data_IF_432144487396
#
_entry.id   IF_432144487396
#
_cell.length_a   1.000
_cell.length_b   1.000
_cell.length_c   1.000
_cell.angle_alpha   90.00
_cell.angle_beta   90.00
_cell.angle_gamma   90.00
#
_symmetry.space_group_name_H-M   'P 1'
#
loop_
_entity.id
_entity.type
_entity.pdbx_description
1 polymer ?
#
# COMPACT_ATOMS: atom_id res chain seq x y z
N UNK A 1 52.69 -23.93 12.03
CA UNK A 1 51.23 -23.50 10.62
C UNK A 1 51.79 -22.30 9.76
N UNK A 2 52.25 -22.83 8.71
CA UNK A 2 53.14 -21.80 7.82
C UNK A 2 51.95 -20.31 7.65
N UNK A 3 50.62 -20.35 7.65
CA UNK A 3 49.57 -19.38 7.30
C UNK A 3 49.42 -18.20 8.21
N UNK A 4 50.00 -18.42 9.54
CA UNK A 4 49.87 -17.16 10.19
C UNK A 4 51.50 -16.28 10.01
N UNK A 5 52.76 -17.15 9.82
CA UNK A 5 54.16 -15.68 9.88
C UNK A 5 54.07 -14.95 8.03
N UNK A 6 52.71 -15.85 7.17
CA UNK A 6 53.03 -15.13 5.70
C UNK A 6 52.40 -13.86 5.99
N UNK A 7 50.87 -13.34 7.03
CA UNK A 7 49.67 -12.29 7.42
C UNK A 7 51.07 -11.78 8.12
N UNK A 8 51.53 -11.94 8.75
CA UNK A 8 52.84 -10.96 9.77
C UNK A 8 53.42 -10.11 8.91
N UNK A 9 54.23 -11.35 7.93
CA UNK A 9 55.38 -10.54 7.48
C UNK A 9 55.18 -9.68 6.56
N UNK A 10 53.53 -10.23 5.97
CA UNK A 10 52.75 -8.54 4.89
C UNK A 10 52.58 -7.47 6.20
N UNK A 11 52.22 -7.84 6.85
CA UNK A 11 52.01 -6.53 8.14
C UNK A 11 53.17 -5.97 8.02
N UNK A 12 54.19 -6.53 8.66
CA UNK A 12 55.42 -5.62 8.85
C UNK A 12 55.69 -5.04 7.69
N UNK A 13 55.87 -5.56 7.06
CA UNK A 13 56.33 -5.42 5.46
C UNK A 13 55.89 -3.98 5.19
N UNK A 14 54.56 -3.78 4.92
CA UNK A 14 53.82 -2.60 4.84
C UNK A 14 54.15 -1.40 6.17
N UNK A 15 53.81 -2.02 7.80
CA UNK A 15 54.42 -1.08 8.30
C UNK A 15 55.13 -0.05 8.30
N UNK A 16 56.67 -1.24 7.79
CA UNK A 16 58.19 -0.84 7.34
C UNK A 16 58.09 0.30 5.86
N UNK A 17 57.48 0.05 5.20
CA UNK A 17 56.97 0.63 3.69
C UNK A 17 56.21 2.40 3.87
N UNK A 18 55.17 1.98 4.91
CA UNK A 18 54.75 3.14 5.74
C UNK A 18 55.14 4.18 6.59
N UNK A 19 56.37 3.61 7.16
CA UNK A 19 57.42 4.23 8.35
C UNK A 19 56.19 4.62 10.07
N UNK A 20 57.23 5.16 10.51
CA UNK A 20 56.54 4.92 11.66
C UNK A 20 56.10 6.62 12.44
N UNK A 21 56.36 7.26 11.40
CA UNK A 21 56.53 8.68 11.87
C UNK A 21 55.49 9.65 10.85
N UNK A 22 54.45 8.68 9.97
CA UNK A 22 53.40 9.56 9.51
C UNK A 22 52.37 9.70 10.58
N UNK A 23 51.94 11.16 10.38
CA UNK A 23 50.49 11.56 10.94
C UNK A 23 49.64 10.44 10.78
N UNK A 24 48.68 10.87 11.51
CA UNK A 24 47.00 9.73 11.25
C UNK A 24 46.93 10.66 10.01
N UNK A 25 46.43 9.88 8.76
CA UNK A 25 45.85 10.34 7.55
C UNK A 25 44.50 10.78 7.83
N UNK A 26 44.35 12.21 8.13
CA UNK A 26 43.56 12.98 8.73
C UNK A 26 43.54 14.21 9.40
N UNK A 27 44.91 14.49 9.80
CA UNK A 27 45.60 15.93 10.57
C UNK A 27 45.82 16.82 9.97
N UNK A 28 45.60 16.89 8.78
CA UNK A 28 46.23 18.17 7.86
C UNK A 28 46.66 18.44 6.56
N UNK A 29 46.41 17.11 5.76
CA UNK A 29 46.47 17.49 4.53
C UNK A 29 45.37 17.58 3.57
N UNK A 30 45.54 19.47 2.81
CA UNK A 30 44.45 19.18 1.66
C UNK A 30 44.63 18.02 0.60
N UNK A 31 44.88 17.36 0.63
CA UNK A 31 44.79 15.71 -0.36
C UNK A 31 43.79 15.05 0.73
N UNK A 32 43.09 15.24 1.71
CA UNK A 32 42.62 14.01 1.94
C UNK A 32 40.76 14.44 1.27
N UNK A 33 40.64 15.68 0.88
CA UNK A 33 39.45 16.08 0.26
C UNK A 33 39.57 14.94 -1.26
N UNK A 34 40.31 14.98 -1.96
CA UNK A 34 40.92 14.60 -3.34
C UNK A 34 40.90 13.08 -3.27
N UNK A 35 41.36 12.41 -2.31
CA UNK A 35 42.06 10.93 -1.43
C UNK A 35 41.21 10.27 -0.66
N UNK A 36 40.27 10.83 -0.31
CA UNK A 36 39.02 10.60 0.78
C UNK A 36 37.95 9.74 -0.58
N UNK A 37 37.84 8.74 -0.38
CA UNK A 37 36.84 8.10 -1.56
C UNK A 37 35.48 8.88 -1.36
N UNK A 38 35.13 9.31 -2.38
CA UNK A 38 33.56 10.07 -2.07
C UNK A 38 32.52 9.11 -1.57
N UNK A 39 31.73 10.13 -0.53
CA UNK A 39 30.83 9.13 -0.11
C UNK A 39 29.87 8.80 -0.53
N UNK A 40 29.34 7.87 -0.44
CA UNK A 40 28.60 7.08 -0.88
C UNK A 40 27.00 7.92 -1.52
N UNK A 41 26.70 8.67 -0.77
CA UNK A 41 25.55 9.58 -0.69
C UNK A 41 26.13 10.66 -1.75
N UNK A 42 26.99 10.76 -2.13
CA UNK A 42 27.46 12.46 -2.51
C UNK A 42 27.98 11.88 -4.63
N UNK A 43 28.56 10.42 -4.33
CA UNK A 43 28.74 9.54 -5.20
C UNK A 43 27.22 9.61 -6.24
N UNK A 44 26.33 8.81 -5.48
CA UNK A 44 24.99 9.07 -6.20
C UNK A 44 24.44 10.36 -6.34
N UNK A 45 24.62 11.37 -6.00
CA UNK A 45 24.58 12.33 -6.42
C UNK A 45 25.31 13.11 -7.66
N UNK A 46 26.42 12.48 -7.94
CA UNK A 46 27.00 12.83 -9.11
C UNK A 46 26.73 12.05 -10.19
N UNK A 47 26.80 10.99 -9.46
CA UNK A 47 26.51 9.56 -10.99
C UNK A 47 24.66 9.72 -11.13
N UNK A 48 24.36 10.78 -10.65
CA UNK A 48 22.29 10.68 -10.66
C UNK A 48 22.49 10.58 -12.07
N UNK A 49 22.78 11.17 -12.94
CA UNK A 49 22.13 11.49 -14.48
C UNK A 49 22.95 10.11 -15.33
N UNK A 50 23.61 9.37 -15.19
CA UNK A 50 23.99 7.90 -15.52
C UNK A 50 23.06 6.77 -15.12
N UNK A 51 22.35 7.06 -13.43
CA UNK A 51 21.45 5.66 -12.87
C UNK A 51 20.74 5.96 -13.42
N UNK A 52 20.23 7.55 -13.96
CA UNK A 52 18.70 8.00 -14.67
C UNK A 52 18.83 7.55 -15.81
N UNK A 53 19.64 7.29 -16.86
CA UNK A 53 19.95 6.73 -18.20
C UNK A 53 19.80 5.35 -18.45
N UNK A 54 20.79 4.96 -17.55
CA UNK A 54 20.90 2.82 -16.85
C UNK A 54 19.58 2.00 -17.05
N UNK A 55 19.20 2.68 -15.64
CA UNK A 55 17.35 2.50 -15.49
C UNK A 55 16.41 2.86 -16.50
N UNK A 56 16.41 4.09 -17.17
CA UNK A 56 15.64 3.85 -18.33
C UNK A 56 15.64 2.97 -19.26
N UNK A 57 16.95 2.56 -20.03
CA UNK A 57 17.60 1.96 -20.61
C UNK A 57 17.52 0.29 -20.26
N UNK A 58 17.65 0.31 -18.83
CA UNK A 58 17.30 -1.14 -18.67
C UNK A 58 15.86 -1.29 -18.30
N UNK A 59 14.98 -0.31 -17.90
CA UNK A 59 13.46 -0.64 -18.29
C UNK A 59 12.95 -0.57 -19.63
N UNK A 60 13.48 -0.21 -20.42
CA UNK A 60 13.17 -0.31 -21.89
C UNK A 60 13.67 -1.81 -22.14
N UNK A 61 14.99 -2.38 -22.33
CA UNK A 61 15.54 -3.53 -22.51
C UNK A 61 14.45 -4.59 -22.02
N UNK A 62 14.21 -4.50 -20.73
CA UNK A 62 12.83 -5.33 -19.87
C UNK A 62 11.54 -5.21 -20.31
N UNK A 63 11.48 -4.16 -21.04
CA UNK A 63 10.09 -4.21 -21.31
C UNK A 63 9.73 -5.05 -23.15
N UNK A 64 10.97 -4.58 -24.16
CA UNK A 64 11.78 -5.40 -25.18
C UNK A 64 12.08 -6.82 -25.33
N UNK A 65 11.85 -7.57 -23.75
CA UNK A 65 12.47 -8.78 -23.80
C UNK A 65 13.71 -9.52 -24.29
N UNK A 66 14.85 -8.76 -24.34
CA UNK A 66 15.83 -8.43 -25.18
C UNK A 66 16.36 -8.76 -23.49
N UNK A 67 16.98 -10.03 -23.25
CA UNK A 67 17.07 -10.16 -21.88
C UNK A 67 19.13 -10.48 -22.12
N UNK A 68 19.60 -8.68 -22.19
CA UNK A 68 20.51 -8.79 -21.70
C UNK A 68 21.37 -9.70 -20.10
N UNK A 69 21.91 -11.26 -20.53
CA UNK A 69 22.48 -11.99 -19.93
C UNK A 69 23.85 -11.61 -19.47
N UNK A 70 24.00 -10.72 -18.85
CA UNK A 70 25.14 -10.30 -18.10
C UNK A 70 25.04 -9.52 -16.67
N UNK A 71 25.70 -10.13 -15.29
CA UNK A 71 25.95 -9.80 -14.19
C UNK A 71 25.01 -11.18 -13.28
N UNK A 72 25.84 -12.15 -13.42
CA UNK A 72 26.21 -12.18 -12.17
C UNK A 72 27.18 -12.31 -11.42
N UNK A 73 26.99 -10.92 -10.61
CA UNK A 73 27.40 -10.53 -9.07
C UNK A 73 26.47 -9.09 -8.26
N UNK A 74 25.55 -10.20 -7.95
CA UNK A 74 24.83 -8.48 -6.98
C UNK A 74 24.37 -9.39 -5.59
N UNK A 75 24.33 -8.88 -4.53
CA UNK A 75 23.98 -9.64 -3.25
C UNK A 75 22.35 -9.68 -3.20
N UNK A 76 21.90 -10.68 -3.51
CA UNK A 76 20.71 -11.29 -2.67
C UNK A 76 19.80 -10.45 -2.12
N UNK A 77 19.07 -9.35 -2.76
CA UNK A 77 17.88 -8.85 -2.27
C UNK A 77 16.78 -9.19 -3.35
N UNK A 78 16.90 -9.55 -5.13
CA UNK A 78 16.40 -8.91 -5.68
C UNK A 78 15.57 -10.68 -6.49
N UNK A 79 16.18 -11.55 -6.00
CA UNK A 79 16.14 -12.95 -6.56
C UNK A 79 14.86 -13.56 -6.48
N UNK A 80 14.43 -13.01 -5.10
CA UNK A 80 12.71 -13.08 -4.88
C UNK A 80 11.84 -12.62 -6.45
N UNK A 81 11.64 -12.04 -6.86
CA UNK A 81 10.33 -11.71 -7.68
C UNK A 81 10.50 -11.56 -8.73
N UNK A 82 11.55 -12.16 -9.75
CA UNK A 82 11.68 -12.94 -11.14
C UNK A 82 11.74 -14.24 -11.65
N UNK A 83 11.46 -15.03 -11.07
CA UNK A 83 11.14 -16.64 -11.32
C UNK A 83 9.42 -16.47 -10.98
N UNK A 84 8.65 -15.92 -10.67
CA UNK A 84 7.12 -16.04 -10.66
C UNK A 84 6.69 -14.60 -11.85
N UNK A 85 7.23 -14.50 -12.66
CA UNK A 85 6.69 -13.24 -14.31
C UNK A 85 6.93 -14.45 -15.22
N UNK A 86 7.59 -15.31 -15.33
CA UNK A 86 7.81 -16.14 -16.68
C UNK A 86 6.95 -17.41 -16.59
N UNK A 87 6.17 -17.37 -15.65
CA UNK A 87 4.79 -18.18 -15.27
C UNK A 87 3.31 -17.67 -15.53
N UNK A 88 3.34 -16.37 -16.36
CA UNK A 88 2.19 -15.51 -16.01
C UNK A 88 1.33 -15.56 -17.48
N UNK A 89 2.18 -15.98 -18.60
CA UNK A 89 2.05 -15.36 -20.04
C UNK A 89 1.21 -17.03 -20.68
N UNK A 90 1.19 -17.83 -19.60
CA UNK A 90 0.44 -19.35 -20.29
C UNK A 90 -1.12 -18.98 -20.16
N UNK A 91 -1.34 -18.29 -21.13
CA UNK A 91 -2.57 -18.43 -21.57
C UNK A 91 -3.35 -19.88 -21.40
N UNK A 92 -3.35 -20.19 -20.41
CA UNK A 92 -4.11 -20.88 -19.73
C UNK A 92 -5.58 -20.90 -19.36
N UNK A 93 -5.92 -19.78 -20.19
CA UNK A 93 -7.92 -20.15 -20.39
C UNK A 93 -8.05 -20.99 -20.00
N UNK A 94 -9.31 -21.14 -19.10
CA UNK A 94 -10.17 -22.03 -18.50
C UNK A 94 -9.70 -23.40 -18.40
N UNK A 95 -8.83 -23.58 -17.84
CA UNK A 95 -8.70 -25.20 -16.90
C UNK A 95 -9.58 -24.54 -15.66
N UNK A 96 -10.36 -25.25 -15.93
CA UNK A 96 -11.11 -25.38 -14.56
C UNK A 96 -10.60 -25.79 -13.41
N UNK A 97 -10.28 -25.27 -12.53
CA UNK A 97 -9.63 -25.23 -11.31
C UNK A 97 -10.89 -26.61 -10.26
N UNK A 98 -10.21 -27.67 -10.62
CA UNK A 98 -10.76 -28.62 -9.63
C UNK A 98 -10.00 -29.40 -8.84
N UNK A 99 -10.63 -29.82 -7.53
CA UNK A 99 -9.61 -30.27 -6.51
C UNK A 99 -9.19 -31.49 -6.82
N UNK A 100 -7.98 -31.58 -6.70
CA UNK A 100 -6.99 -33.16 -6.98
C UNK A 100 -6.93 -34.21 -5.82
N UNK A 101 -6.83 -35.67 -6.69
CA UNK A 101 -7.18 -36.37 -5.97
C UNK A 101 -6.01 -36.19 -4.38
N UNK A 102 -6.77 -36.88 -3.15
CA UNK A 102 -6.10 -36.22 -2.23
C UNK A 102 -5.89 -34.72 -1.41
N UNK A 103 -5.91 -33.67 -2.46
CA UNK A 103 -5.60 -32.61 -1.68
C UNK A 103 -6.95 -31.58 -0.64
N UNK A 104 -6.45 -31.31 0.13
CA UNK A 104 -7.06 -30.77 1.38
C UNK A 104 -8.06 -29.41 0.51
N UNK A 105 -9.32 -28.80 0.77
CA UNK A 105 -10.47 -27.56 0.19
C UNK A 105 -9.16 -26.75 0.47
N UNK A 106 -8.30 -26.22 2.03
CA UNK A 106 -7.03 -25.45 2.23
C UNK A 106 -6.52 -25.19 0.96
N UNK A 107 -5.95 -26.21 0.08
CA UNK A 107 -4.87 -25.85 -0.43
C UNK A 107 -5.94 -26.02 -1.94
N UNK A 108 -6.66 -26.40 -2.29
CA UNK A 108 -7.39 -26.19 -3.48
C UNK A 108 -8.18 -24.43 -3.59
N UNK A 109 -8.34 -23.80 -2.30
CA UNK A 109 -8.93 -22.62 -1.94
C UNK A 109 -7.40 -21.19 -1.99
N UNK A 110 -6.34 -21.79 -1.80
CA UNK A 110 -4.82 -21.05 -2.22
C UNK A 110 -4.68 -21.07 -3.22
N UNK A 111 -4.77 -21.83 -4.16
CA UNK A 111 -4.51 -22.58 -5.70
C UNK A 111 -5.21 -21.35 -6.49
N UNK A 112 -6.75 -21.64 -5.80
CA UNK A 112 -7.87 -20.66 -6.64
C UNK A 112 -7.85 -19.15 -6.56
N UNK A 113 -7.53 -19.20 -5.05
CA UNK A 113 -7.46 -17.42 -5.00
C UNK A 113 -5.59 -17.12 -5.88
N UNK A 114 -4.68 -18.03 -5.81
CA UNK A 114 -3.22 -17.82 -6.45
C UNK A 114 -3.53 -17.29 -7.92
N UNK A 115 -4.44 -18.25 -8.57
CA UNK A 115 -4.77 -18.27 -10.08
C UNK A 115 -5.35 -16.88 -10.12
N UNK A 116 -6.39 -16.57 -9.35
CA UNK A 116 -7.55 -15.50 -9.72
C UNK A 116 -7.15 -14.16 -9.50
N UNK A 117 -6.22 -13.71 -7.75
CA UNK A 117 -5.31 -13.01 -7.19
C UNK A 117 -4.52 -12.31 -8.52
N UNK A 118 -3.92 -12.44 -9.58
CA UNK A 118 -3.07 -11.28 -10.97
C UNK A 118 -4.78 -10.85 -11.64
N UNK A 119 -5.51 -11.54 -12.22
CA UNK A 119 -6.93 -10.73 -12.47
C UNK A 119 -7.99 -9.76 -11.17
N UNK A 120 -8.08 -9.99 -10.58
CA UNK A 120 -8.78 -9.07 -9.30
C UNK A 120 -7.19 -8.12 -8.90
N UNK A 121 -6.15 -8.38 -9.08
CA UNK A 121 -4.92 -6.90 -8.99
C UNK A 121 -5.37 -6.21 -10.09
N UNK A 122 -5.32 -6.55 -11.61
CA UNK A 122 -5.13 -6.22 -12.61
C UNK A 122 -6.24 -5.26 -13.01
N UNK A 123 -7.86 -5.95 -12.42
CA UNK A 123 -8.97 -5.20 -12.42
C UNK A 123 -9.43 -4.11 -11.17
N UNK A 124 -8.44 -4.27 -9.99
CA UNK A 124 -8.55 -3.08 -9.22
C UNK A 124 -7.79 -2.16 -9.20
N UNK A 125 -6.92 -2.19 -10.19
CA UNK A 125 -6.20 -1.05 -10.38
C UNK A 125 -6.43 -0.19 -12.10
N UNK A 126 -7.63 -1.15 -13.00
CA UNK A 126 -7.96 -0.39 -14.06
C UNK A 126 -9.02 0.65 -13.64
N UNK A 127 -9.95 -0.07 -12.63
CA UNK A 127 -10.87 0.28 -11.63
C UNK A 127 -10.18 1.77 -10.84
N UNK A 128 -9.44 1.81 -10.17
CA UNK A 128 -8.71 3.02 -9.55
C UNK A 128 -8.38 3.94 -10.49
N UNK A 129 -7.74 3.33 -11.62
CA UNK A 129 -7.49 4.72 -12.74
C UNK A 129 -8.56 5.03 -13.56
N UNK A 130 -9.88 4.52 -13.61
CA UNK A 130 -11.21 4.69 -14.12
C UNK A 130 -11.68 5.92 -13.31
N UNK A 131 -11.45 5.56 -11.97
CA UNK A 131 -12.07 6.83 -10.71
C UNK A 131 -11.14 7.80 -10.74
N UNK A 132 -9.84 7.83 -11.21
CA UNK A 132 -8.63 9.07 -10.91
C UNK A 132 -9.35 9.94 -12.03
N UNK A 133 -9.61 9.15 -13.76
CA UNK A 133 -9.82 10.40 -14.53
C UNK A 133 -11.52 10.60 -14.81
N UNK A 134 -12.18 9.60 -13.84
CA UNK A 134 -13.66 11.03 -13.95
C UNK A 134 -13.24 11.59 -12.44
N UNK A 135 -12.72 11.24 -11.78
CA UNK A 135 -12.82 12.43 -10.46
C UNK A 135 -11.57 13.95 -11.38
N UNK A 136 -10.40 13.65 -12.14
CA UNK A 136 -10.10 14.91 -12.63
C UNK A 136 -10.83 15.36 -13.75
N UNK A 137 -12.00 14.21 -14.59
CA UNK A 137 -13.13 14.74 -15.46
C UNK A 137 -14.15 15.82 -15.14
N UNK A 138 -14.43 15.53 -13.99
CA UNK A 138 -15.30 15.90 -13.07
C UNK A 138 -14.66 17.70 -12.09
N UNK A 139 -13.52 17.73 -12.46
CA UNK A 139 -12.76 18.92 -11.76
C UNK A 139 -12.47 19.88 -13.26
N UNK A 140 -12.59 19.30 -14.29
CA UNK A 140 -11.92 20.07 -15.34
C UNK A 140 -13.55 20.41 -16.02
N UNK A 141 -14.64 19.88 -15.87
CA UNK A 141 -15.92 19.91 -16.70
C UNK A 141 -17.15 20.72 -15.53
N UNK A 142 -16.69 21.59 -14.62
CA UNK A 142 -17.42 23.24 -14.32
C UNK A 142 -18.71 23.05 -13.63
N UNK A 143 -19.02 21.52 -12.49
CA UNK A 143 -19.68 22.53 -11.76
C UNK A 143 -19.14 22.74 -10.78
N UNK A 144 -18.92 23.84 -9.88
CA UNK A 144 -18.26 24.35 -8.54
C UNK A 144 -19.87 23.95 -7.59
N UNK A 145 -19.44 22.60 -7.05
CA UNK A 145 -20.07 22.16 -5.79
C UNK A 145 -18.98 23.04 -4.90
N UNK A 146 -20.20 23.78 -4.23
CA UNK A 146 -19.31 24.23 -3.20
C UNK A 146 -19.24 23.68 -2.05
N UNK A 147 -17.93 23.96 -2.18
CA UNK A 147 -17.24 23.91 -0.43
C UNK A 147 -17.76 24.73 0.11
N UNK A 148 -18.55 24.04 0.97
CA UNK A 148 -19.07 24.61 2.51
C UNK A 148 -17.89 24.51 3.16
N UNK A 149 -17.14 25.51 3.05
CA UNK A 149 -16.48 26.61 3.95
C UNK A 149 -17.41 27.01 5.08
N UNK A 150 -16.77 26.13 6.08
CA UNK A 150 -17.58 26.76 7.07
C UNK A 150 -16.11 26.83 8.15
N UNK A 151 -16.32 28.52 7.82
CA UNK A 151 -15.98 29.25 8.72
C UNK A 151 -15.99 29.02 10.25
N UNK A 152 -14.00 29.18 10.54
CA UNK A 152 -14.01 29.88 12.08
C UNK A 152 -13.06 30.65 11.99
N UNK A 153 -14.32 32.03 12.17
CA UNK A 153 -13.71 33.32 12.67
C UNK A 153 -14.46 33.45 14.03
N UNK A 154 -13.94 33.97 14.76
CA UNK A 154 -14.12 34.64 16.03
C UNK A 154 -13.06 33.87 17.28
N UNK A 155 -12.65 34.35 18.05
CA UNK A 155 -11.97 35.01 18.87
C UNK A 155 -10.90 35.61 18.75
N UNK A 156 -10.60 37.00 18.38
CA UNK A 156 -9.25 37.68 18.75
C UNK A 156 -9.46 37.47 20.19
N UNK A 157 -8.02 38.10 20.69
CA UNK A 157 -7.40 39.16 21.58
C UNK A 157 -5.93 38.62 22.48
N UNK A 158 -5.13 38.86 21.84
CA UNK A 158 -3.75 38.69 22.46
C UNK A 158 -2.33 38.82 21.35
N UNK A 159 -2.79 40.70 21.47
CA UNK A 159 -1.61 41.30 20.44
C UNK A 159 -0.05 41.07 21.38
N UNK A 160 0.91 40.51 20.89
CA UNK A 160 2.28 41.31 20.50
C UNK A 160 3.09 40.97 20.02
N UNK A 161 4.01 41.15 19.14
CA UNK A 161 4.99 41.49 18.74
C UNK A 161 5.90 40.64 18.54
N UNK A 162 6.95 40.58 16.79
CA UNK A 162 8.22 40.69 16.62
C UNK A 162 9.00 39.47 16.57
N UNK A 163 9.67 38.48 15.31
CA UNK A 163 10.36 39.06 14.54
C UNK A 163 10.51 37.61 13.33
N UNK A 164 10.38 38.00 12.20
CA UNK A 164 11.03 37.55 11.05
C UNK A 164 11.14 35.84 10.37
N UNK A 165 10.74 36.11 8.83
CA UNK A 165 10.74 34.85 8.46
C UNK A 165 12.06 34.41 7.68
N UNK A 166 12.53 32.90 7.71
CA UNK A 166 13.43 32.67 6.71
C UNK A 166 12.93 30.95 6.68
N UNK A 167 12.33 30.79 5.53
CA UNK A 167 12.51 29.19 4.74
C UNK A 167 13.20 28.52 5.16
N UNK A 168 12.39 27.07 5.52
CA UNK A 168 12.47 25.92 5.23
C UNK A 168 11.69 25.17 5.65
N UNK A 169 10.94 24.19 4.59
CA UNK A 169 9.44 23.14 5.13
C UNK A 169 9.71 22.77 6.13
N UNK A 170 8.33 22.80 7.21
CA UNK A 170 7.86 22.37 7.93
C UNK A 170 6.79 21.31 7.79
N UNK A 171 7.14 20.22 8.36
CA UNK A 171 6.85 19.04 8.08
C UNK A 171 5.20 19.31 8.41
N UNK A 172 4.12 19.40 7.69
CA UNK A 172 3.04 19.48 8.05
C UNK A 172 2.14 18.25 8.72
N UNK A 173 2.91 17.54 8.99
CA UNK A 173 2.58 15.92 10.07
C UNK A 173 2.91 16.20 11.63
N UNK A 174 3.92 17.15 11.85
CA UNK A 174 4.34 17.07 12.92
C UNK A 174 3.49 17.95 14.51
N UNK A 175 2.35 18.15 13.64
CA UNK A 175 1.48 18.62 15.15
C UNK A 175 0.42 17.78 14.94
N UNK A 176 0.45 17.00 13.70
CA UNK A 176 -0.77 15.50 13.79
C UNK A 176 -0.12 14.61 14.92
N UNK A 177 -1.37 14.18 16.53
CA UNK A 177 -0.71 13.38 17.18
C UNK A 177 -0.85 11.92 16.71
N UNK A 178 0.83 11.58 16.75
CA UNK A 178 1.30 10.15 16.40
C UNK A 178 0.03 9.42 17.33
N UNK A 179 -0.41 8.02 16.62
CA UNK A 179 -1.72 7.19 17.09
C UNK A 179 -0.80 6.44 18.30
N UNK A 180 0.95 6.33 18.00
CA UNK A 180 1.58 6.14 18.96
C UNK A 180 2.45 6.82 20.14
N UNK A 181 1.74 7.39 20.29
CA UNK A 181 2.56 8.72 21.48
C UNK A 181 2.52 7.45 22.92
N UNK A 182 3.45 6.94 23.19
CA UNK A 182 3.81 6.08 24.12
C UNK A 182 3.28 6.77 25.15
N UNK A 183 2.62 5.92 25.89
CA UNK A 183 2.18 6.46 27.08
C UNK A 183 3.63 6.97 27.97
N UNK A 184 4.41 7.83 27.83
CA UNK A 184 5.48 8.39 28.90
C UNK A 184 5.73 8.63 30.44
N UNK A 185 4.85 7.33 30.78
CA UNK A 185 4.85 7.29 32.43
C UNK A 185 5.79 6.55 32.91
N UNK A 186 7.42 7.66 32.75
CA UNK A 186 8.41 7.43 33.08
C UNK A 186 8.89 7.11 34.81
N UNK A 187 7.77 7.22 35.27
CA UNK A 187 7.58 6.83 36.72
C UNK A 187 7.46 4.79 37.04
N UNK A 188 8.03 4.33 37.42
CA UNK A 188 8.21 2.36 37.29
C UNK A 188 6.20 2.24 38.67
N UNK A 189 5.71 1.89 38.09
CA UNK A 189 4.16 1.93 38.69
C UNK A 189 4.35 0.82 39.55
N UNK A 190 4.32 1.04 40.73
CA UNK A 190 3.74 -0.34 41.85
C UNK A 190 2.82 -1.14 41.83
N UNK A 191 3.11 -2.28 41.98
CA UNK A 191 2.22 -3.57 41.59
C UNK A 191 0.48 -3.20 41.96
N UNK A 192 0.95 -2.66 43.33
CA UNK A 192 -0.68 -2.34 43.65
C UNK A 192 -1.77 -0.76 42.97
N UNK A 193 -1.04 -0.12 42.37
CA UNK A 193 -1.62 0.12 41.41
C UNK A 193 -2.29 -0.22 40.35
N UNK A 194 -2.11 -1.16 40.02
CA UNK A 194 -2.80 -2.28 38.85
C UNK A 194 -3.81 -2.59 38.93
N UNK A 195 -4.87 -2.32 40.49
CA UNK A 195 -5.84 -2.99 41.02
C UNK A 195 -7.29 -1.45 40.72
N UNK A 196 -7.03 -1.01 39.27
CA UNK A 196 -8.37 -0.33 39.05
C UNK A 196 -9.41 -0.94 38.77
N UNK A 197 -10.08 -0.58 39.43
CA UNK A 197 -11.54 -1.12 38.84
C UNK A 197 -12.02 -1.10 37.56
N UNK A 198 -12.26 -2.04 37.01
CA UNK A 198 -12.99 -2.06 35.53
C UNK A 198 -13.76 -0.60 34.74
N UNK A 199 -12.61 0.11 33.73
CA UNK A 199 -12.74 1.10 33.88
C UNK A 199 -14.35 1.56 32.94
N UNK A 200 -14.97 2.63 33.87
CA UNK A 200 -16.67 2.22 33.36
C UNK A 200 -16.67 3.22 32.13
N UNK A 201 -17.09 2.79 31.10
CA UNK A 201 -17.52 2.97 29.97
C UNK A 201 -18.48 4.30 29.53
N UNK A 202 -17.95 5.01 30.40
CA UNK A 202 -18.77 6.64 29.88
C UNK A 202 -19.24 6.92 28.38
N UNK A 203 -20.60 6.70 27.91
CA UNK A 203 -21.11 7.07 26.89
C UNK A 203 -20.30 7.54 25.42
N UNK A 204 -19.74 6.81 24.71
CA UNK A 204 -19.03 7.35 23.77
C UNK A 204 -20.23 8.39 22.60
N UNK A 205 -19.46 9.42 22.18
CA UNK A 205 -20.33 10.00 21.24
C UNK A 205 -20.71 9.67 20.54
N UNK A 206 -22.02 9.78 20.00
CA UNK A 206 -22.58 8.76 19.24
C UNK A 206 -22.56 9.21 17.67
N UNK A 207 -21.45 8.91 17.53
CA UNK A 207 -21.17 9.51 15.77
C UNK A 207 -19.90 8.68 15.30
N UNK A 208 -19.57 7.36 15.45
CA UNK A 208 -18.58 6.27 14.99
C UNK A 208 -18.89 4.71 15.13
N UNK A 209 -20.13 4.49 14.88
CA UNK A 209 -20.64 3.10 14.83
C UNK A 209 -21.01 2.68 13.72
N UNK A 210 -19.99 2.54 13.10
CA UNK A 210 -20.37 1.48 11.14
C UNK A 210 -19.39 0.48 11.28
N UNK A 211 -18.10 0.35 12.03
CA UNK A 211 -16.84 -0.24 11.12
C UNK A 211 -17.27 -1.60 12.35
N UNK A 212 -18.19 -1.74 13.52
CA UNK A 212 -18.32 -3.15 13.97
C UNK A 212 -19.62 -3.80 13.69
N UNK A 213 -19.94 -4.23 12.30
CA UNK A 213 -20.28 -5.63 12.83
C UNK A 213 -21.89 -6.28 13.93
N UNK A 214 -22.40 -5.33 13.99
CA UNK A 214 -24.02 -5.37 14.76
C UNK A 214 -24.66 -5.14 13.53
N UNK A 215 -25.52 -5.88 13.92
CA UNK A 215 -26.66 -5.91 13.15
C UNK A 215 -27.83 -5.76 14.34
N UNK A 216 -28.64 -4.18 13.55
CA UNK A 216 -29.89 -4.39 14.34
C UNK A 216 -31.23 -4.41 13.31
N UNK A 217 -32.15 -5.20 13.50
CA UNK A 217 -33.03 -5.49 12.97
C UNK A 217 -33.77 -4.43 12.74
N UNK A 218 -34.44 -4.26 11.82
CA UNK A 218 -36.02 -3.54 11.16
C UNK A 218 -36.44 -2.31 12.27
N UNK A 219 -35.95 -1.28 11.71
CA UNK A 219 -37.56 0.00 11.43
C UNK A 219 -36.96 0.70 10.19
N UNK A 220 -37.46 1.56 9.52
CA UNK A 220 -37.80 2.91 9.23
C UNK A 220 -37.14 3.81 8.60
N UNK A 221 -36.96 3.80 6.56
CA UNK A 221 -37.26 4.79 6.27
C UNK A 221 -36.48 6.57 6.97
N UNK A 222 -35.25 6.50 6.66
CA UNK A 222 -34.48 7.54 6.26
C UNK A 222 -33.50 7.46 5.07
N UNK A 223 -33.37 8.02 4.20
CA UNK A 223 -32.36 7.41 2.89
C UNK A 223 -31.14 7.09 3.00
N UNK A 224 -31.21 5.90 2.84
CA UNK A 224 -29.55 5.14 2.26
C UNK A 224 -29.15 5.54 1.38
N UNK A 225 -28.16 6.55 1.73
CA UNK A 225 -27.33 7.07 0.39
C UNK A 225 -26.53 6.04 0.11
N UNK A 226 -27.41 5.09 -0.73
CA UNK A 226 -26.88 3.44 -1.56
C UNK A 226 -25.69 4.19 -2.76
N UNK A 227 -24.68 3.72 -2.90
CA UNK A 227 -23.83 4.60 -3.62
C UNK A 227 -24.51 3.87 -4.94
N UNK A 228 -24.67 4.99 -6.27
CA UNK A 228 -24.99 4.56 -7.26
C UNK A 228 -24.49 2.89 -8.07
N UNK A 229 -23.21 2.49 -7.71
CA UNK A 229 -23.05 1.11 -8.07
C UNK A 229 -24.15 0.44 -6.93
N UNK A 230 -24.36 0.34 -6.01
CA UNK A 230 -25.07 -0.79 -5.03
C UNK A 230 -26.33 -0.17 -6.04
N UNK A 231 -27.00 0.80 -6.05
CA UNK A 231 -28.22 1.61 -6.57
C UNK A 231 -28.64 0.21 -8.02
N UNK A 232 -27.39 0.45 -8.91
CA UNK A 232 -27.83 -0.49 -10.07
C UNK A 232 -27.46 -2.00 -9.68
N UNK A 233 -26.86 -2.39 -8.86
CA UNK A 233 -26.74 -3.96 -8.94
C UNK A 233 -28.33 -4.37 -8.07
N UNK A 234 -28.88 -3.56 -7.30
CA UNK A 234 -29.96 -4.00 -6.60
C UNK A 234 -31.09 -3.60 -7.31
N UNK A 235 -30.86 -2.60 -8.71
CA UNK A 235 -31.70 -2.81 -9.97
C UNK A 235 -31.90 -3.62 -11.02
N UNK A 236 -30.55 -4.48 -10.95
CA UNK A 236 -30.70 -5.62 -11.68
C UNK A 236 -31.45 -6.76 -11.37
N UNK A 237 -31.19 -6.88 -9.90
CA UNK A 237 -31.65 -7.54 -9.24
C UNK A 237 -33.09 -8.13 -9.03
N UNK A 238 -33.63 -6.58 -8.41
CA UNK A 238 -35.03 -6.40 -9.06
C UNK A 238 -35.61 -6.67 -10.55
N UNK A 239 -34.87 -6.21 -11.64
CA UNK A 239 -35.33 -6.52 -13.26
C UNK A 239 -35.46 -8.11 -12.68
N UNK A 240 -34.66 -8.77 -12.85
CA UNK A 240 -34.46 -10.12 -12.49
C UNK A 240 -35.67 -11.19 -11.67
N UNK A 241 -35.70 -10.72 -10.52
CA UNK A 241 -36.58 -10.45 -9.77
C UNK A 241 -38.50 -10.82 -10.46
N UNK A 242 -38.50 -9.62 -10.98
CA UNK A 242 -39.69 -9.28 -11.69
C UNK A 242 -39.91 -10.51 -13.07
N UNK A 243 -38.82 -10.61 -13.47
CA UNK A 243 -38.72 -11.33 -14.71
C UNK A 243 -39.07 -12.78 -14.36
N UNK A 244 -38.56 -13.54 -13.37
CA UNK A 244 -38.87 -14.61 -12.89
C UNK A 244 -40.41 -15.11 -12.05
N UNK A 245 -41.09 -13.75 -11.42
CA UNK A 245 -42.46 -13.53 -11.07
C UNK A 245 -43.24 -13.76 -11.98
N UNK A 246 -42.81 -12.93 -12.98
CA UNK A 246 -44.13 -12.87 -14.40
C UNK A 246 -43.63 -14.25 -15.05
N UNK A 247 -42.65 -14.77 -15.38
CA UNK A 247 -42.71 -15.93 -15.83
C UNK A 247 -43.03 -17.33 -14.99
N UNK A 248 -43.17 -17.43 -13.90
CA UNK A 248 -43.72 -17.79 -12.58
C UNK A 248 -45.42 -17.75 -12.86
N UNK A 249 -45.83 -16.61 -13.01
CA UNK A 249 -47.42 -16.32 -13.06
C UNK A 249 -48.00 -16.61 -14.01
N UNK A 250 -47.20 -16.66 -15.61
CA UNK A 250 -47.79 -17.29 -16.80
C UNK A 250 -48.28 -18.85 -16.48
N UNK A 251 -46.67 -19.38 -15.97
CA UNK A 251 -46.87 -20.91 -15.63
C UNK A 251 -48.19 -21.36 -15.57
N UNK A 252 -48.64 -20.49 -14.18
CA UNK A 252 -49.86 -20.90 -13.05
C UNK A 252 -50.69 -20.60 -14.14
N UNK A 253 -51.55 -19.28 -14.75
CA UNK A 253 -52.08 -18.71 -15.28
C UNK A 253 -52.52 -20.23 -16.79
N UNK A 254 -51.75 -20.67 -17.48
CA UNK A 254 -51.41 -21.88 -18.20
C UNK A 254 -52.33 -23.01 -17.55
N UNK A 255 -51.60 -23.72 -16.15
CA UNK A 255 -52.04 -24.51 -15.61
C UNK A 255 -53.46 -24.16 -14.91
N UNK A 256 -54.03 -23.21 -14.43
CA UNK A 256 -54.78 -23.10 -14.31
C UNK A 256 -56.34 -23.03 -15.74
N UNK A 257 -55.51 -22.69 -16.77
CA UNK A 257 -56.61 -22.65 -18.10
C UNK A 257 -56.69 -24.13 -18.64
N UNK A 258 -55.30 -24.55 -18.39
CA UNK A 258 -55.48 -26.24 -19.06
C UNK A 258 -56.22 -27.43 -18.40
N UNK A 259 -56.31 -26.54 -16.63
CA UNK A 259 -57.07 -27.49 -15.89
C UNK A 259 -59.00 -27.57 -16.22
N UNK A 260 -59.28 -25.90 -16.21
CA UNK A 260 -60.89 -25.76 -16.74
C UNK A 260 -60.81 -26.21 -18.15
N UNK A 261 -60.07 -26.83 -18.64
CA UNK A 261 -60.72 -27.62 -19.78
C UNK A 261 -60.83 -29.16 -19.99
N UNK A 262 -60.47 -29.06 -19.26
CA UNK A 262 -60.31 -30.87 -18.58
C UNK A 262 -61.25 -31.33 -18.07
N UNK A 263 -62.19 -30.34 -17.40
CA UNK A 263 -63.24 -30.56 -16.53
C UNK A 263 -64.46 -29.82 -16.98
#
# INVERSE_FOLDING_TARGET
>A
MPHKRAKRSAREQQRKERGADLAPPGAGSSTTLSTEGIPKSISRVLDAARIRTEYRQKKRARQLGEGSHDDDDAPTLAKGKKRRRVAADSDAGKSAIEIQPGESLKHFNRRVEDHMRPLVRSAMLASAATERKERKAATVNGTPRESKARSSVGKAEGMTTTTLSTAAGGDKHRDRPKEFATISSARPRRLNDIATAPPELKKLPRRRASDLGAKPARTKAVGSVLSMAQRAMMETERENAIRRYREMKERKAKDESEQAQTS
#
